data_IF_715001899835
#
_entry.id   IF_715001899835
#
_cell.length_a   1.000
_cell.length_b   1.000
_cell.length_c   1.000
_cell.angle_alpha   90.00
_cell.angle_beta   90.00
_cell.angle_gamma   90.00
#
_symmetry.space_group_name_H-M   'P 1'
#
loop_
_entity.id
_entity.type
_entity.pdbx_description
1 polymer ?
#
# COMPACT_ATOMS: atom_id res chain seq x y z
N UNK A 1 10.62 0.98 10.99
CA UNK A 1 11.04 0.24 9.88
C UNK A 1 10.64 0.75 8.75
N UNK A 2 10.78 0.30 7.66
CA UNK A 2 10.06 1.09 6.52
C UNK A 2 9.17 0.05 6.05
N UNK A 3 7.63 0.11 5.34
CA UNK A 3 6.59 -0.54 5.52
C UNK A 3 5.93 -0.45 3.48
N UNK A 4 5.67 -1.78 3.27
CA UNK A 4 4.64 -1.42 2.21
C UNK A 4 3.21 -1.51 2.37
N UNK A 5 2.56 -0.41 1.48
CA UNK A 5 1.35 -0.39 2.15
C UNK A 5 0.08 -0.55 1.06
N UNK A 6 -0.73 -1.74 1.11
CA UNK A 6 -1.31 -1.91 -0.14
C UNK A 6 -2.61 -0.53 -0.21
N UNK A 7 -2.58 0.03 -1.03
CA UNK A 7 -3.58 0.91 -1.39
C UNK A 7 -4.65 1.27 -2.30
N UNK A 8 -5.50 0.56 -1.86
CA UNK A 8 -6.83 0.43 -3.16
C UNK A 8 -7.77 1.11 -3.15
N UNK A 9 -8.65 1.57 -4.14
CA UNK A 9 -9.58 2.70 -4.01
C UNK A 9 -10.82 1.93 -5.28
N UNK A 10 -11.94 1.61 -4.75
CA UNK A 10 -13.31 1.37 -5.61
C UNK A 10 -13.53 2.44 -6.69
N UNK A 11 -13.37 3.48 -5.69
CA UNK A 11 -13.60 4.90 -6.51
C UNK A 11 -12.93 5.32 -7.53
N UNK A 12 -13.96 5.75 -8.95
CA UNK A 12 -13.04 6.08 -10.27
C UNK A 12 -12.77 7.58 -9.73
N UNK A 13 -11.40 8.12 -10.29
CA UNK A 13 -10.82 9.19 -10.32
C UNK A 13 -12.11 10.36 -10.67
N UNK A 14 -12.77 10.04 -11.91
CA UNK A 14 -14.14 10.86 -12.08
C UNK A 14 -14.65 11.20 -11.22
N UNK A 15 -15.08 10.78 -9.66
CA UNK A 15 -16.39 10.40 -9.07
C UNK A 15 -15.88 11.22 -8.24
N UNK A 16 -14.99 10.88 -7.60
CA UNK A 16 -14.55 11.54 -5.91
C UNK A 16 -13.52 13.13 -6.31
N UNK A 17 -14.07 14.52 -6.87
CA UNK A 17 -12.88 15.42 -6.56
C UNK A 17 -12.33 15.81 -5.61
N UNK A 18 -13.29 15.34 -4.82
CA UNK A 18 -13.09 16.11 -3.06
C UNK A 18 -11.97 14.98 -2.40
N UNK A 19 -11.65 13.38 -2.49
CA UNK A 19 -10.54 12.49 -2.21
C UNK A 19 -9.48 12.71 -3.48
N UNK A 20 -9.49 13.34 -4.28
CA UNK A 20 -7.92 13.23 -5.00
C UNK A 20 -6.85 14.08 -4.60
N UNK A 21 -7.01 15.25 -3.96
CA UNK A 21 -6.50 15.88 -2.99
C UNK A 21 -5.89 15.16 -2.31
N UNK A 22 -6.76 14.61 -0.95
CA UNK A 22 -6.08 13.14 0.32
C UNK A 22 -5.08 12.39 0.06
N UNK A 23 -5.83 12.01 -1.42
CA UNK A 23 -5.42 10.81 -1.76
C UNK A 23 -3.65 11.17 -2.43
N UNK A 24 -3.75 12.24 -3.37
CA UNK A 24 -2.33 12.34 -3.21
C UNK A 24 -1.26 13.40 -2.42
N UNK A 25 -1.61 13.42 -1.28
CA UNK A 25 -1.12 14.02 0.21
C UNK A 25 -0.93 12.79 0.43
N UNK A 26 -1.80 11.96 1.14
CA UNK A 26 -1.00 10.74 1.20
C UNK A 26 0.32 9.95 0.99
N UNK A 27 0.06 9.97 -0.64
CA UNK A 27 1.15 9.30 -1.27
C UNK A 27 1.86 10.12 -0.78
N UNK A 28 2.46 11.38 -1.04
CA UNK A 28 3.56 12.33 -0.82
C UNK A 28 4.30 11.39 1.14
N UNK A 29 3.18 11.52 1.52
CA UNK A 29 3.41 11.38 3.02
C UNK A 29 4.20 9.63 3.17
N UNK A 30 3.60 8.86 2.57
CA UNK A 30 4.07 7.67 2.44
C UNK A 30 5.65 7.64 2.36
N UNK A 31 5.74 7.96 0.90
CA UNK A 31 6.90 8.61 0.83
C UNK A 31 8.07 9.21 1.39
N UNK A 32 7.93 10.22 1.85
CA UNK A 32 8.19 10.94 3.03
C UNK A 32 8.81 10.24 4.37
N UNK A 33 8.25 9.02 4.33
CA UNK A 33 8.15 8.27 5.50
C UNK A 33 9.06 7.41 5.31
N UNK A 34 9.48 7.25 3.84
CA UNK A 34 10.35 5.73 3.56
C UNK A 34 9.55 4.49 3.84
N UNK A 35 8.71 4.55 3.85
CA UNK A 35 7.27 3.04 3.18
C UNK A 35 7.09 3.51 1.48
N UNK A 36 6.22 2.10 0.97
CA UNK A 36 6.22 2.45 -0.69
C UNK A 36 5.07 1.91 -0.27
N UNK A 37 4.69 2.41 -1.15
CA UNK A 37 2.73 2.07 -1.69
C UNK A 37 2.71 1.07 -3.12
N UNK A 38 1.87 0.35 -2.94
CA UNK A 38 2.03 -0.44 -3.69
C UNK A 38 0.01 0.13 -4.30
N UNK A 39 0.10 -0.43 -5.18
CA UNK A 39 -1.58 0.24 -5.73
C UNK A 39 -2.00 -0.85 -6.90
N UNK A 40 -2.97 -1.35 -7.46
CA UNK A 40 -3.59 -1.64 -8.36
C UNK A 40 -3.07 -0.34 -9.93
N UNK A 41 -2.62 -1.04 -10.60
CA UNK A 41 -1.80 -0.03 -11.65
C UNK A 41 -3.25 0.19 -12.84
N UNK A 42 -3.87 1.37 -11.91
CA UNK A 42 -5.29 1.46 -13.20
C UNK A 42 -5.69 3.03 -12.03
N UNK A 43 -6.85 3.57 -13.19
CA UNK A 43 -7.03 4.51 -12.87
C UNK A 43 -8.52 4.59 -11.99
N UNK A 44 -8.11 4.83 -10.47
CA UNK A 44 -8.49 4.57 -9.16
C UNK A 44 -8.21 6.30 -8.22
N UNK A 45 -8.33 6.57 -7.46
CA UNK A 45 -7.98 7.24 -6.17
C UNK A 45 -6.66 6.58 -5.82
N UNK A 46 -6.30 5.49 -5.96
CA UNK A 46 -4.83 4.94 -5.25
C UNK A 46 -4.23 5.25 -6.51
N UNK A 47 -4.36 5.62 -8.00
CA UNK A 47 -3.36 6.07 -8.78
C UNK A 47 -2.80 7.54 -8.49
N UNK A 48 -3.62 8.09 -7.47
CA UNK A 48 -3.08 9.54 -7.13
C UNK A 48 -2.78 9.57 -5.72
N UNK A 49 -2.49 8.35 -4.93
CA UNK A 49 -1.71 8.14 -4.03
C UNK A 49 -0.31 7.68 -4.77
N UNK A 50 -0.44 6.95 -5.83
CA UNK A 50 0.99 6.86 -6.86
C UNK A 50 2.14 7.79 -6.79
N UNK A 51 1.24 8.95 -7.56
CA UNK A 51 1.36 9.93 -7.98
C UNK A 51 2.62 10.90 -7.25
N UNK A 52 1.28 10.80 -5.77
CA UNK A 52 1.82 11.55 -4.15
C UNK A 52 3.06 10.85 -4.16
N UNK A 53 3.28 9.95 -4.43
CA UNK A 53 4.91 9.02 -3.62
C UNK A 53 6.04 9.19 -4.57
N UNK A 54 5.48 9.21 -6.11
CA UNK A 54 6.65 9.26 -7.01
C UNK A 54 7.37 10.77 -6.86
N UNK A 55 6.52 11.91 -7.10
CA UNK A 55 6.19 13.21 -6.94
C UNK A 55 7.83 13.64 -5.84
N UNK A 56 7.61 12.58 -4.86
CA UNK A 56 8.08 12.82 -3.50
C UNK A 56 9.60 11.67 -3.07
N UNK A 57 9.47 11.08 -5.16
CA UNK A 57 10.77 10.42 -5.00
C UNK A 57 10.87 8.92 -4.24
N UNK A 58 10.15 8.67 -3.67
CA UNK A 58 8.99 7.62 -3.09
C UNK A 58 9.16 6.61 -4.08
N UNK A 59 9.28 5.40 -3.71
CA UNK A 59 8.95 3.97 -4.27
C UNK A 59 7.24 3.55 -4.18
N UNK A 60 7.01 3.52 -5.58
CA UNK A 60 5.15 3.13 -5.87
C UNK A 60 5.78 1.83 -7.01
N UNK A 61 4.90 1.22 -6.87
CA UNK A 61 5.04 -0.32 -7.01
C UNK A 61 3.42 -0.38 -7.70
N UNK A 62 3.09 -0.82 -8.50
CA UNK A 62 2.23 -0.75 -9.54
C UNK A 62 1.79 -2.34 -9.78
N UNK A 63 0.64 -3.09 -9.30
CA UNK A 63 0.38 -4.50 -9.33
C UNK A 63 -0.77 -4.43 -10.78
N UNK A 64 -0.27 -4.74 -12.08
CA UNK A 64 -1.22 -4.76 -13.07
C UNK A 64 -1.59 -6.12 -13.53
N UNK A 65 -3.09 -6.21 -14.07
CA UNK A 65 -3.88 -7.34 -13.78
C UNK A 65 -3.54 -8.01 -15.44
N UNK A 66 -2.59 -7.16 -16.25
CA UNK A 66 -1.91 -7.71 -17.70
C UNK A 66 -0.84 -8.93 -16.78
N UNK A 67 -1.13 -9.60 -18.02
CA UNK A 67 0.35 -10.35 -18.20
C UNK A 67 1.46 -10.32 -18.90
N UNK A 68 1.71 -9.29 -19.41
CA UNK A 68 2.75 -8.42 -19.33
C UNK A 68 2.61 -7.00 -20.15
N UNK A 69 3.70 -6.42 -20.08
CA UNK A 69 3.92 -4.54 -20.21
C UNK A 69 3.13 -4.65 -22.11
N UNK A 70 3.12 -5.46 -22.81
CA UNK A 70 2.36 -5.17 -24.24
C UNK A 70 0.84 -5.10 -24.14
N UNK A 71 0.29 -6.08 -23.16
CA UNK A 71 -1.24 -6.14 -22.67
C UNK A 71 -1.48 -4.98 -21.90
N UNK A 72 -0.67 -4.60 -21.23
CA UNK A 72 -0.96 -3.67 -19.99
C UNK A 72 -1.09 -2.16 -20.45
N UNK A 73 0.04 -1.97 -21.73
CA UNK A 73 -0.70 -0.60 -21.97
C UNK A 73 -0.88 -0.61 -23.57
N UNK A 74 -1.25 -1.50 -24.82
CA UNK A 74 -1.81 -1.56 -26.13
C UNK A 74 -3.09 -2.12 -25.45
N UNK A 75 -3.17 -3.09 -24.72
CA UNK A 75 -4.88 -3.54 -24.68
C UNK A 75 -5.58 -3.33 -23.49
N UNK A 76 -5.35 -2.67 -22.37
CA UNK A 76 -5.47 -2.10 -21.27
C UNK A 76 -5.86 -1.04 -21.46
N UNK A 77 -4.60 -0.46 -21.79
CA UNK A 77 -4.39 1.51 -21.74
C UNK A 77 -3.93 2.06 -20.48
N UNK A 78 -3.66 1.32 -19.56
CA UNK A 78 -2.82 1.52 -18.42
C UNK A 78 -1.79 2.74 -18.51
N UNK A 79 -1.61 3.16 -16.93
CA UNK A 79 -0.50 4.27 -16.70
C UNK A 79 0.50 3.48 -16.47
N UNK A 80 1.77 3.65 -16.74
CA UNK A 80 3.01 3.49 -16.26
C UNK A 80 4.11 4.25 -15.68
N UNK A 81 3.60 5.40 -16.18
CA UNK A 81 4.63 7.12 -15.83
C UNK A 81 4.78 7.42 -14.00
N UNK A 82 4.16 6.59 -13.21
CA UNK A 82 4.00 7.11 -11.78
C UNK A 82 4.76 5.73 -11.04
N UNK A 83 5.10 4.45 -11.52
CA UNK A 83 5.45 3.86 -10.77
C UNK A 83 7.18 3.26 -11.28
N UNK A 84 7.63 2.94 -10.24
CA UNK A 84 8.91 2.82 -10.29
C UNK A 84 9.13 1.35 -11.37
N UNK A 85 7.81 0.29 -10.42
CA UNK A 85 7.82 -0.59 -10.82
C UNK A 85 6.39 -1.11 -11.29
N UNK A 86 6.41 -1.87 -12.12
CA UNK A 86 5.05 -2.69 -12.51
C UNK A 86 5.27 -3.98 -12.73
N UNK A 87 4.41 -4.70 -11.59
CA UNK A 87 3.89 -6.49 -11.30
C UNK A 87 2.83 -6.28 -12.23
N UNK A 88 3.41 -7.63 -13.66
CA UNK A 88 2.45 -8.06 -14.29
C UNK A 88 2.09 -9.75 -14.19
N UNK A 89 0.74 -9.76 -13.22
CA UNK A 89 0.35 -10.67 -12.28
C UNK A 89 -0.59 -11.82 -13.31
N UNK A 90 -0.97 -11.41 -14.34
CA UNK A 90 -1.99 -11.80 -15.41
C UNK A 90 -3.36 -12.14 -14.56
N UNK A 91 -3.67 -11.70 -13.47
CA UNK A 91 -4.98 -11.98 -12.52
C UNK A 91 -5.91 -11.26 -13.02
N UNK A 92 -7.14 -11.62 -12.89
CA UNK A 92 -8.52 -11.09 -12.73
C UNK A 92 -8.22 -10.39 -11.06
N UNK A 93 -9.40 -8.94 -11.44
CA UNK A 93 -9.82 -7.89 -10.08
C UNK A 93 -9.73 -8.91 -8.61
N UNK A 94 -9.80 -9.87 -8.04
CA UNK A 94 -10.21 -10.17 -7.13
C UNK A 94 -8.90 -11.30 -6.81
N UNK A 95 -8.27 -11.71 -7.74
CA UNK A 95 -6.96 -11.98 -7.45
C UNK A 95 -5.84 -11.62 -7.04
N UNK A 96 -5.60 -10.55 -8.25
CA UNK A 96 -4.86 -9.30 -7.79
C UNK A 96 -4.89 -8.57 -6.52
N UNK A 97 -6.25 -8.20 -6.14
CA UNK A 97 -6.12 -7.78 -4.64
C UNK A 97 -6.14 -8.50 -3.60
N UNK A 98 -6.19 -9.48 -4.22
CA UNK A 98 -5.91 -11.16 -2.64
C UNK A 98 -4.08 -11.15 -2.47
N UNK A 99 -3.45 -10.66 -3.83
CA UNK A 99 -2.16 -10.96 -3.76
C UNK A 99 -1.60 -9.94 -3.51
N UNK A 100 -1.76 -8.38 -3.77
CA UNK A 100 -1.62 -7.08 -3.53
C UNK A 100 -1.87 -7.14 -1.64
N UNK A 101 -2.81 -7.34 -1.08
CA UNK A 101 -3.05 -7.49 0.45
C UNK A 101 -1.97 -8.29 0.82
N UNK A 102 -1.90 -9.65 0.58
CA UNK A 102 -1.02 -10.31 0.89
C UNK A 102 0.74 -10.41 1.24
N UNK A 103 0.90 -9.18 0.10
CA UNK A 103 2.54 -8.63 -0.02
C UNK A 103 2.33 -7.15 0.93
N UNK A 104 1.69 -7.03 1.05
CA UNK A 104 2.12 -5.89 1.93
C UNK A 104 1.82 -6.26 3.60
N UNK A 105 2.18 -4.80 4.25
CA UNK A 105 2.01 -5.17 5.70
C UNK A 105 0.97 -4.51 6.64
N UNK A 106 0.07 -3.35 5.29
CA UNK A 106 -1.24 -2.70 5.97
C UNK A 106 -1.83 -2.66 4.77
N UNK A 107 -3.36 -2.58 5.30
CA UNK A 107 -4.55 -1.70 3.86
C UNK A 107 -4.66 -0.54 3.85
N UNK A 108 -4.44 0.09 2.68
CA UNK A 108 -5.40 1.42 3.31
C UNK A 108 -6.36 1.62 2.00
N UNK A 109 -7.60 1.93 2.56
CA UNK A 109 -8.46 2.33 1.66
C UNK A 109 -8.86 3.09 1.54
N UNK A 110 -9.13 4.28 0.04
CA UNK A 110 -9.19 5.47 -0.06
C UNK A 110 -10.61 5.46 -0.77
N UNK A 111 -11.60 6.25 -0.09
CA UNK A 111 -13.07 6.11 -0.26
C UNK A 111 -13.76 4.95 -0.05
N UNK A 112 -13.65 4.16 1.42
CA UNK A 112 -13.98 3.18 0.82
C UNK A 112 -15.50 3.33 1.04
N UNK A 113 -16.25 1.78 0.06
CA UNK A 113 -17.23 1.56 -0.20
C UNK A 113 -17.75 0.36 0.23
N UNK A 114 -19.09 -0.38 0.45
CA UNK A 114 -19.41 -2.04 0.36
C UNK A 114 -18.73 -2.95 -0.20
N UNK A 115 -18.57 -2.33 -1.50
CA UNK A 115 -17.62 -3.43 -2.45
C UNK A 115 -15.81 -3.58 -1.87
N UNK A 116 -15.65 -3.27 -0.87
CA UNK A 116 -14.36 -3.40 0.12
C UNK A 116 -14.31 -4.37 1.15
N UNK A 117 -15.69 -4.87 1.61
CA UNK A 117 -15.52 -5.80 2.52
C UNK A 117 -14.95 -6.82 2.27
N UNK A 118 -14.69 -7.29 0.88
CA UNK A 118 -13.86 -8.32 0.87
C UNK A 118 -12.28 -8.06 0.78
N UNK A 119 -12.06 -7.18 0.51
CA UNK A 119 -10.68 -6.65 1.16
C UNK A 119 -10.27 -6.48 2.20
N UNK A 120 -11.28 -6.13 3.40
CA UNK A 120 -11.08 -6.27 4.74
C UNK A 120 -11.50 -7.20 5.30
N UNK A 121 -11.82 -8.27 4.55
CA UNK A 121 -11.89 -9.75 4.93
C UNK A 121 -10.40 -10.19 4.62
N UNK A 122 -9.97 -10.40 3.72
CA UNK A 122 -8.27 -10.56 3.30
C UNK A 122 -7.61 -10.08 4.44
N UNK A 123 -7.29 -8.55 4.62
CA UNK A 123 -6.38 -8.19 5.55
C UNK A 123 -6.86 -8.62 7.09
N UNK A 124 -8.14 -8.96 7.48
CA UNK A 124 -8.42 -9.14 9.03
C UNK A 124 -7.50 -10.70 8.67
N UNK A 125 -8.05 -11.68 7.61
CA UNK A 125 -7.00 -13.22 7.87
C UNK A 125 -5.70 -12.57 7.60
N UNK A 126 -5.21 -12.05 7.37
CA UNK A 126 -3.94 -11.48 7.42
C UNK A 126 -3.64 -10.75 8.62
N UNK A 127 -4.12 -10.32 9.19
CA UNK A 127 -4.03 -9.60 10.99
C UNK A 127 -3.32 -8.55 10.41
N UNK A 128 -3.77 -7.64 9.07
CA UNK A 128 -3.32 -6.57 8.64
C UNK A 128 -3.82 -5.25 9.50
N UNK A 129 -3.31 -4.27 9.79
CA UNK A 129 -3.79 -3.44 10.04
C UNK A 129 -4.24 -2.08 8.71
N UNK A 130 -5.60 -1.98 9.39
CA UNK A 130 -6.29 -1.12 8.32
C UNK A 130 -6.71 -0.09 8.80
N UNK A 131 -5.95 1.03 7.40
CA UNK A 131 -6.32 2.44 7.46
C UNK A 131 -7.55 2.60 6.30
N UNK A 132 -8.77 3.79 6.62
CA UNK A 132 -9.63 4.10 5.73
C UNK A 132 -9.63 5.97 6.28
N UNK A 133 -9.32 6.25 4.66
CA UNK A 133 -9.32 7.74 4.39
C UNK A 133 -10.40 8.19 4.08
N UNK A 134 -11.62 8.74 4.38
CA UNK A 134 -12.64 8.95 4.06
C UNK A 134 -12.78 10.59 3.36
N UNK A 135 -13.95 11.13 2.90
CA UNK A 135 -14.22 12.36 2.48
C UNK A 135 -14.86 12.90 4.11
N UNK A 136 -14.89 14.23 4.03
CA UNK A 136 -15.96 14.65 5.20
C UNK A 136 -17.21 14.44 5.21
N UNK A 137 -17.67 14.44 3.50
CA UNK A 137 -18.96 14.80 3.00
C UNK A 137 -19.64 12.98 2.96
N UNK A 138 -18.65 12.09 2.95
CA UNK A 138 -19.22 10.82 2.61
C UNK A 138 -19.18 9.81 3.86
N UNK A 139 -18.69 11.09 4.51
CA UNK A 139 -18.55 9.91 5.98
C UNK A 139 -20.39 9.61 6.84
N UNK A 140 -21.29 10.36 6.60
CA UNK A 140 -22.71 10.20 7.29
C UNK A 140 -23.20 8.84 6.63
N UNK A 141 -22.89 9.01 4.89
CA UNK A 141 -23.82 8.11 4.20
C UNK A 141 -23.01 6.84 4.02
N UNK A 142 -22.11 6.07 4.62
CA UNK A 142 -21.47 4.98 4.38
C UNK A 142 -21.91 4.09 4.96
N UNK A 143 -22.16 3.14 4.25
CA UNK A 143 -22.99 1.99 4.80
C UNK A 143 -21.63 0.64 5.58
N UNK A 144 -20.46 1.14 4.98
CA UNK A 144 -19.30 0.70 5.10
C UNK A 144 -18.59 0.65 6.39
N UNK A 145 -18.75 2.18 6.84
CA UNK A 145 -18.61 2.48 8.46
C UNK A 145 -19.41 1.80 8.65
N UNK A 146 -20.56 1.91 9.04
CA UNK A 146 -22.15 1.45 9.61
C UNK A 146 -21.75 0.29 9.96
N UNK A 147 -21.46 -0.86 9.16
CA UNK A 147 -20.95 -1.93 8.72
C UNK A 147 -19.74 -2.24 10.23
N UNK A 148 -18.40 -1.21 9.64
CA UNK A 148 -17.32 -1.61 10.83
C UNK A 148 -17.95 -1.14 12.28
N UNK A 149 -18.69 -0.28 12.64
CA UNK A 149 -18.80 0.22 13.92
C UNK A 149 -19.92 -0.91 14.57
N UNK A 150 -20.41 -1.66 13.41
CA UNK A 150 -20.93 -3.11 14.09
C UNK A 150 -20.48 -4.23 14.26
N UNK A 151 -19.25 -4.09 14.06
CA UNK A 151 -18.13 -5.44 14.58
C UNK A 151 -17.52 -5.30 16.00
N UNK A 152 -17.62 -6.70 16.21
CA UNK A 152 -17.14 -6.74 17.72
C UNK A 152 -15.48 -5.94 18.15
N UNK A 153 -15.33 -5.50 19.06
CA UNK A 153 -14.20 -4.46 19.53
C UNK A 153 -12.95 -4.87 19.18
N UNK A 154 -12.56 -6.08 19.26
CA UNK A 154 -11.66 -6.61 18.59
C UNK A 154 -11.22 -6.93 17.69
N UNK A 155 -12.09 -7.02 16.39
CA UNK A 155 -12.15 -6.17 15.30
C UNK A 155 -11.80 -5.19 14.77
N UNK A 156 -12.24 -4.51 15.76
CA UNK A 156 -12.57 -2.76 15.63
C UNK A 156 -11.05 -2.26 15.72
N UNK A 157 -10.35 -3.09 16.53
CA UNK A 157 -8.97 -2.09 17.15
C UNK A 157 -7.87 -2.70 15.94
N UNK A 158 -8.22 -3.09 15.09
CA UNK A 158 -7.28 -3.00 13.91
C UNK A 158 -7.58 -2.07 12.53
N UNK A 159 -8.42 -1.34 12.51
CA UNK A 159 -9.39 -0.51 11.62
C UNK A 159 -9.54 0.48 11.88
N UNK A 160 -8.48 1.55 11.75
CA UNK A 160 -8.57 3.08 11.96
C UNK A 160 -9.30 4.27 10.69
N UNK A 161 -10.23 5.16 10.78
CA UNK A 161 -11.02 5.63 9.74
C UNK A 161 -10.28 7.44 10.09
N UNK A 162 -9.73 7.85 8.93
CA UNK A 162 -9.52 9.20 9.31
C UNK A 162 -9.99 10.05 7.86
N UNK A 163 -10.01 11.39 8.09
CA UNK A 163 -10.22 12.04 7.02
C UNK A 163 -8.96 12.99 6.80
N UNK A 164 -8.28 13.03 7.37
CA UNK A 164 -6.93 13.92 7.24
C UNK A 164 -5.87 12.43 6.67
N UNK A 165 -4.92 12.65 6.01
CA UNK A 165 -4.10 11.59 5.46
C UNK A 165 -2.94 11.56 6.55
N UNK A 166 -2.32 12.35 7.18
CA UNK A 166 -1.44 12.31 8.10
C UNK A 166 -1.66 11.65 9.18
N UNK A 167 -2.23 12.14 9.70
CA UNK A 167 -3.07 11.19 10.99
C UNK A 167 -3.72 9.81 10.99
N UNK A 168 -4.17 9.46 9.85
CA UNK A 168 -4.06 7.94 9.17
C UNK A 168 -2.83 7.68 8.81
N UNK A 169 -2.31 7.90 8.15
CA UNK A 169 -0.81 7.08 8.13
C UNK A 169 0.14 7.46 8.96
N UNK A 170 -0.10 8.29 9.93
CA UNK A 170 1.04 7.80 11.52
C UNK A 170 0.21 6.96 12.25
N UNK A 171 -0.87 6.89 12.17
CA UNK A 171 -1.76 6.01 13.00
C UNK A 171 -1.51 4.30 13.05
N UNK A 172 -1.53 4.16 11.65
CA UNK A 172 -1.38 2.72 10.54
C UNK A 172 0.25 2.41 11.07
N UNK A 173 1.21 3.47 10.55
CA UNK A 173 2.38 2.87 11.14
C UNK A 173 2.96 2.82 12.47
N UNK A 174 1.92 3.44 13.64
CA UNK A 174 2.10 3.16 15.17
C UNK A 174 1.83 1.63 15.15
N UNK A 175 0.41 0.97 14.54
CA UNK A 175 -0.06 -0.18 14.62
C UNK A 175 0.97 -1.19 14.18
N UNK A 176 2.09 -0.93 13.30
CA UNK A 176 2.78 -1.64 12.75
C UNK A 176 3.83 -1.57 13.39
N UNK A 177 4.37 -0.65 13.76
CA UNK A 177 5.48 -0.11 14.67
C UNK A 177 5.63 -1.09 16.05
N UNK A 178 4.11 -1.24 16.81
CA UNK A 178 3.39 -1.84 17.82
C UNK A 178 3.45 -3.91 17.70
N UNK A 179 2.94 -4.04 16.34
CA UNK A 179 3.04 -5.17 15.60
C UNK A 179 4.51 -6.17 15.11
N UNK A 180 5.24 -5.36 15.15
CA UNK A 180 6.78 -5.61 14.79
C UNK A 180 7.90 -5.22 15.99
N UNK A 181 7.22 -4.91 17.25
CA UNK A 181 8.34 -4.42 18.53
C UNK A 181 8.90 -5.68 18.92
N UNK A 182 8.32 -7.03 18.85
CA UNK A 182 9.66 -8.05 19.11
C UNK A 182 10.16 -8.53 18.54
N UNK A 183 10.97 -7.24 16.90
CA UNK A 183 11.78 -7.75 15.87
C UNK A 183 12.76 -6.59 17.01
N UNK A 184 14.00 -7.89 16.99
CA UNK A 184 15.17 -7.54 17.43
C UNK A 184 15.89 -6.57 16.90
N UNK A 185 16.20 -5.13 16.89
CA UNK A 185 16.76 -4.61 16.04
C UNK A 185 17.97 -4.18 15.91
N UNK A 186 18.38 -4.90 17.05
CA UNK A 186 20.14 -5.07 17.05
C UNK A 186 20.93 -6.05 16.41
N UNK A 187 19.71 -7.29 16.41
CA UNK A 187 19.91 -8.33 16.05
C UNK A 187 20.05 -8.27 14.71
N UNK A 188 19.15 -7.49 13.89
CA UNK A 188 18.59 -6.82 12.54
C UNK A 188 20.27 -6.21 11.81
N UNK A 189 20.42 -5.49 12.60
CA UNK A 189 21.79 -4.68 12.64
C UNK A 189 22.92 -5.46 12.50
N UNK A 190 23.05 -6.53 13.48
CA UNK A 190 24.41 -7.07 13.25
C UNK A 190 24.36 -8.01 12.57
N UNK A 191 23.01 -8.79 11.84
CA UNK A 191 22.74 -9.15 10.58
C UNK A 191 23.40 -8.65 9.31
N UNK A 192 22.70 -7.39 9.23
CA UNK A 192 23.33 -6.76 8.14
C UNK A 192 24.56 -6.05 8.15
N UNK A 193 25.49 -5.82 9.39
CA UNK A 193 26.58 -5.74 9.49
C UNK A 193 27.69 -7.26 9.26
N UNK A 194 27.00 -8.33 9.45
CA UNK A 194 27.97 -9.72 9.19
C UNK A 194 27.91 -9.76 7.40
N UNK A 195 26.49 -9.48 6.69
CA UNK A 195 26.60 -9.77 5.50
C UNK A 195 27.33 -8.52 4.78
N UNK A 196 26.82 -7.42 4.98
CA UNK A 196 28.54 -6.25 4.38
C UNK A 196 29.72 -6.50 4.66
N UNK A 197 30.32 -7.34 5.96
CA UNK A 197 31.47 -7.34 5.92
C UNK A 197 31.91 -8.74 4.88
N UNK A 198 30.93 -9.87 4.75
CA UNK A 198 31.31 -10.72 3.83
C UNK A 198 30.98 -10.68 2.58
N UNK A 199 30.82 -9.58 2.04
CA UNK A 199 30.50 -9.00 1.02
C UNK A 199 31.78 -8.31 0.38
N UNK A 200 32.64 -7.49 1.56
CA UNK A 200 33.49 -7.27 1.10
C UNK A 200 34.81 -8.30 0.99
N UNK A 201 34.85 -8.73 1.81
CA UNK A 201 35.67 -10.27 1.10
C UNK A 201 35.54 -11.23 0.18
N UNK A 202 34.41 -11.05 -0.02
CA UNK A 202 34.02 -11.61 -1.42
C UNK A 202 34.92 -10.99 -2.59
N UNK A 203 34.31 -9.78 -2.52
CA UNK A 203 34.75 -8.72 -3.09
C UNK A 203 36.25 -8.31 -3.76
N UNK A 204 37.01 -9.13 -2.51
CA UNK A 204 38.76 -8.43 -2.31
C UNK A 204 39.24 -9.64 -3.49
N UNK A 205 38.65 -10.56 -3.56
CA UNK A 205 38.65 -11.74 -4.57
C UNK A 205 39.02 -11.47 -5.69
N UNK A 206 40.64 -11.68 -6.30
CA UNK A 206 40.45 -11.26 -7.63
C UNK A 206 39.89 -12.07 -8.56
N UNK A 207 39.49 -11.35 -9.57
CA UNK A 207 38.83 -11.92 -10.90
C UNK A 207 39.90 -12.71 -11.17
N UNK A 208 39.07 -14.56 -11.81
CA UNK A 208 40.01 -14.94 -12.14
C UNK A 208 40.98 -14.91 -13.76
N UNK A 209 41.83 -14.50 -13.88
CA UNK A 209 42.65 -14.02 -14.99
C UNK A 209 42.23 -15.26 -16.23
N UNK A 210 42.43 -14.47 -17.08
CA UNK A 210 41.11 -14.67 -18.93
C UNK A 210 42.24 -16.11 -19.36
#
# INVERSE_FOLDING_TARGET
MNYSLAINSRVALSKSASLSRPAYSLGKQIAAAGHTALTPAGLSLAYQVARGAADKSGLSIGFSPAAGLRQHVNSLQLPTDVYDWLHFTGLGPSALLAELIQKSQALVLVGAVMANISELALASDASLPVGVLLDSEEQANNDLLQYLQSLPLEKQRHIVVHKDPKTLLDTVAKMLDEAYADLDQPALEQNNQFFGKLLKEVADVPEPAD
#
